data_IF_745001543965
#
_entry.id   IF_745001543965
#
_cell.length_a   1.000
_cell.length_b   1.000
_cell.length_c   1.000
_cell.angle_alpha   90.00
_cell.angle_beta   90.00
_cell.angle_gamma   90.00
#
_symmetry.space_group_name_H-M   'P 1'
#
loop_
_entity.id
_entity.type
_entity.pdbx_description
1 polymer ?
#
# COMPACT_ATOMS: atom_id res chain seq x y z
N UNK A 1 -29.92 13.08 -102.36
CA UNK A 1 -30.42 13.63 -103.78
C UNK A 1 -32.08 13.97 -103.73
N UNK A 2 -31.82 14.87 -104.16
CA UNK A 2 -32.93 16.01 -105.18
C UNK A 2 -33.40 16.99 -104.08
N UNK A 3 -34.03 17.95 -104.17
CA UNK A 3 -33.97 19.64 -103.38
C UNK A 3 -35.35 20.26 -103.17
N UNK A 4 -35.69 21.00 -102.98
CA UNK A 4 -36.41 22.70 -102.48
C UNK A 4 -37.91 21.95 -102.67
N UNK A 5 -38.73 23.17 -102.71
CA UNK A 5 -38.13 24.80 -103.22
C UNK A 5 -38.79 25.33 -102.03
N UNK A 6 -39.17 26.55 -101.46
CA UNK A 6 -39.64 27.85 -102.53
C UNK A 6 -38.72 29.31 -102.17
N UNK A 7 -39.89 30.58 -102.73
CA UNK A 7 -39.70 31.61 -101.87
C UNK A 7 -40.81 31.75 -101.67
N UNK A 8 -41.48 32.74 -101.10
CA UNK A 8 -42.68 33.73 -100.84
C UNK A 8 -42.65 35.40 -100.41
N UNK A 9 -42.55 36.79 -100.90
CA UNK A 9 -42.50 38.07 -100.48
C UNK A 9 -43.36 38.48 -100.59
N UNK A 10 -44.04 39.33 -99.22
CA UNK A 10 -44.84 40.29 -99.77
C UNK A 10 -44.28 41.72 -98.99
N UNK A 11 -44.52 42.82 -98.80
CA UNK A 11 -44.37 44.16 -98.87
C UNK A 11 -44.92 45.31 -97.88
N UNK A 12 -44.48 45.63 -96.82
CA UNK A 12 -45.21 46.83 -96.20
C UNK A 12 -44.02 47.58 -95.54
N UNK A 13 -44.24 49.11 -95.83
CA UNK A 13 -43.33 50.53 -95.51
C UNK A 13 -44.09 50.40 -94.54
N UNK A 14 -42.90 50.75 -93.13
CA UNK A 14 -42.18 52.22 -93.18
C UNK A 14 -42.98 53.10 -92.36
N UNK A 15 -42.70 54.19 -91.34
CA UNK A 15 -41.31 54.28 -91.04
C UNK A 15 -40.89 54.25 -89.66
N UNK A 16 -39.29 54.53 -89.21
CA UNK A 16 -39.04 55.80 -87.65
C UNK A 16 -39.18 55.01 -86.52
N UNK A 17 -38.24 54.78 -85.93
CA UNK A 17 -37.90 54.67 -84.21
C UNK A 17 -36.86 53.96 -83.67
N UNK A 18 -35.51 54.83 -83.33
CA UNK A 18 -34.45 54.19 -83.24
C UNK A 18 -34.82 54.08 -81.28
N UNK A 19 -34.73 52.93 -80.68
CA UNK A 19 -34.29 52.66 -79.80
C UNK A 19 -33.25 51.57 -79.11
N UNK A 20 -32.15 51.94 -79.00
CA UNK A 20 -31.28 50.82 -78.73
C UNK A 20 -31.62 49.97 -77.13
N UNK A 21 -31.99 49.05 -77.62
CA UNK A 21 -32.17 48.43 -76.02
C UNK A 21 -30.29 48.34 -75.06
N UNK A 22 -30.32 48.36 -74.04
CA UNK A 22 -29.03 47.97 -73.06
C UNK A 22 -28.34 46.82 -73.64
N UNK A 23 -27.22 46.49 -74.53
CA UNK A 23 -26.40 45.20 -74.09
C UNK A 23 -25.79 45.34 -72.90
N UNK A 24 -26.66 44.39 -71.99
CA UNK A 24 -26.11 44.10 -70.60
C UNK A 24 -24.71 43.23 -71.22
N UNK A 25 -24.04 43.79 -70.81
CA UNK A 25 -22.47 43.32 -70.92
C UNK A 25 -22.40 42.56 -69.52
N UNK A 26 -21.91 41.54 -69.35
CA UNK A 26 -22.17 40.74 -67.75
C UNK A 26 -20.34 40.74 -67.91
N UNK A 27 -19.42 41.99 -66.79
CA UNK A 27 -18.71 41.53 -67.03
C UNK A 27 -18.19 40.76 -65.25
N UNK A 28 -17.35 39.77 -65.41
CA UNK A 28 -16.69 39.17 -64.77
C UNK A 28 -16.29 39.87 -63.80
N UNK A 29 -16.56 41.20 -62.99
CA UNK A 29 -15.76 41.63 -62.05
C UNK A 29 -15.20 40.75 -61.23
N UNK A 30 -13.77 40.00 -60.74
CA UNK A 30 -13.17 39.21 -59.73
C UNK A 30 -13.65 40.15 -58.28
N UNK A 31 -15.00 39.78 -57.56
CA UNK A 31 -15.37 40.51 -56.67
C UNK A 31 -14.01 40.35 -55.23
N UNK A 32 -13.99 41.67 -55.40
CA UNK A 32 -12.72 42.12 -54.46
C UNK A 32 -13.09 41.75 -52.74
N UNK A 33 -12.73 42.04 -51.89
CA UNK A 33 -13.01 41.24 -50.58
C UNK A 33 -14.12 41.87 -49.74
N UNK A 34 -14.28 43.16 -50.06
CA UNK A 34 -15.27 44.08 -49.53
C UNK A 34 -16.65 44.23 -50.23
N UNK A 35 -16.76 42.53 -51.57
CA UNK A 35 -17.98 42.15 -51.74
C UNK A 35 -19.14 41.71 -50.78
N UNK A 36 -18.83 42.28 -49.57
CA UNK A 36 -19.27 41.72 -48.12
C UNK A 36 -20.30 42.77 -47.51
N UNK A 37 -22.08 43.09 -47.66
CA UNK A 37 -22.77 44.16 -46.97
C UNK A 37 -22.19 44.58 -45.20
N UNK A 38 -21.96 45.83 -44.65
CA UNK A 38 -21.54 46.07 -43.62
C UNK A 38 -22.78 44.71 -42.50
N UNK A 39 -23.93 44.92 -42.86
CA UNK A 39 -24.74 44.58 -42.06
C UNK A 39 -24.30 42.85 -42.46
N UNK A 40 -23.95 41.76 -43.08
CA UNK A 40 -23.31 40.59 -43.26
C UNK A 40 -21.86 40.20 -42.21
N UNK A 41 -21.26 41.46 -42.60
CA UNK A 41 -19.95 41.52 -41.40
C UNK A 41 -20.15 41.60 -40.20
N UNK A 42 -21.34 42.60 -40.01
CA UNK A 42 -21.65 42.68 -38.32
C UNK A 42 -22.62 41.12 -37.65
N UNK A 43 -23.47 40.42 -38.54
CA UNK A 43 -23.72 39.46 -38.57
C UNK A 43 -22.81 38.18 -38.13
N UNK A 44 -22.00 37.73 -39.23
CA UNK A 44 -21.19 37.08 -38.71
C UNK A 44 -19.94 37.27 -38.13
N UNK A 45 -19.91 38.46 -37.70
CA UNK A 45 -18.89 38.92 -36.19
C UNK A 45 -19.71 38.52 -35.00
N UNK A 46 -21.20 38.58 -35.07
CA UNK A 46 -21.92 38.07 -33.93
C UNK A 46 -22.27 36.42 -33.54
N UNK A 47 -22.13 36.03 -34.72
CA UNK A 47 -22.49 34.59 -35.21
C UNK A 47 -20.68 34.05 -34.35
N UNK A 48 -19.25 35.07 -35.25
CA UNK A 48 -18.38 34.42 -34.45
C UNK A 48 -17.88 34.68 -32.89
N UNK A 49 -18.74 35.81 -32.41
CA UNK A 49 -18.21 36.09 -31.25
C UNK A 49 -19.04 35.15 -30.31
N UNK A 50 -20.38 34.59 -30.43
CA UNK A 50 -21.29 33.34 -30.09
C UNK A 50 -20.62 31.98 -30.44
N UNK A 51 -19.91 31.89 -31.00
CA UNK A 51 -19.35 30.31 -31.45
C UNK A 51 -17.94 30.47 -30.84
N UNK A 52 -17.20 31.93 -30.69
CA UNK A 52 -15.73 31.96 -29.81
C UNK A 52 -16.43 32.04 -28.51
N UNK A 53 -17.70 32.68 -27.74
CA UNK A 53 -17.90 32.27 -26.71
C UNK A 53 -18.68 30.69 -25.96
N UNK A 54 -18.78 30.03 -26.92
CA UNK A 54 -19.44 28.89 -26.79
C UNK A 54 -18.32 27.81 -26.96
N UNK A 55 -16.83 28.39 -27.53
CA UNK A 55 -15.88 27.53 -27.24
C UNK A 55 -14.63 27.84 -26.60
N UNK A 56 -14.76 29.05 -25.86
CA UNK A 56 -14.37 29.24 -24.50
C UNK A 56 -14.26 28.64 -23.49
N UNK A 57 -15.45 28.46 -22.76
CA UNK A 57 -15.20 26.71 -21.98
C UNK A 57 -14.73 25.93 -22.28
N UNK A 58 -15.03 25.04 -23.15
CA UNK A 58 -14.10 24.24 -24.02
C UNK A 58 -12.56 24.03 -24.17
N UNK A 59 -11.88 25.70 -24.80
CA UNK A 59 -10.63 26.28 -24.81
C UNK A 59 -9.91 25.95 -23.09
N UNK A 60 -10.62 26.38 -21.98
CA UNK A 60 -9.90 26.53 -20.82
C UNK A 60 -10.30 24.73 -20.35
N UNK A 61 -11.44 24.35 -20.65
CA UNK A 61 -10.89 22.51 -20.05
C UNK A 61 -9.95 22.09 -20.91
N UNK A 62 -9.85 22.30 -21.90
CA UNK A 62 -8.19 21.94 -23.06
C UNK A 62 -7.52 21.95 -22.71
N UNK A 63 -6.69 23.53 -22.05
CA UNK A 63 -5.97 23.99 -21.04
C UNK A 63 -5.63 23.18 -19.84
N UNK A 64 -6.60 23.41 -18.88
CA UNK A 64 -6.61 22.64 -18.29
C UNK A 64 -6.32 21.60 -17.86
N UNK A 65 -6.45 20.36 -19.05
CA UNK A 65 -6.51 18.98 -18.93
C UNK A 65 -4.96 19.43 -19.57
N UNK A 66 -4.21 19.80 -20.78
CA UNK A 66 -3.05 19.84 -20.69
C UNK A 66 -2.26 20.50 -20.17
N UNK A 67 -2.42 21.22 -19.09
CA UNK A 67 -1.45 21.88 -17.83
C UNK A 67 -1.28 20.74 -16.95
N UNK A 68 -2.62 19.82 -16.82
CA UNK A 68 -2.67 18.84 -16.17
C UNK A 68 -1.94 17.44 -16.53
N UNK A 69 -2.16 17.35 -17.86
CA UNK A 69 -1.47 16.58 -18.33
C UNK A 69 0.44 16.54 -18.19
N UNK A 70 1.18 18.05 -18.41
CA UNK A 70 2.25 18.71 -18.45
C UNK A 70 2.43 17.88 -16.91
N UNK A 71 1.97 18.24 -15.43
CA UNK A 71 1.99 18.25 -14.38
C UNK A 71 2.34 16.64 -14.18
N UNK A 72 1.37 15.57 -14.51
CA UNK A 72 1.17 14.48 -14.45
C UNK A 72 2.86 13.53 -15.17
N UNK A 73 2.98 13.76 -16.17
CA UNK A 73 4.32 13.91 -17.17
C UNK A 73 5.63 14.23 -16.65
N UNK A 74 5.83 15.21 -16.02
CA UNK A 74 6.74 15.68 -15.16
C UNK A 74 7.30 15.29 -13.92
N UNK A 75 6.08 14.77 -12.97
CA UNK A 75 6.08 14.03 -11.78
C UNK A 75 6.62 12.52 -11.89
N UNK A 76 5.48 12.06 -12.85
CA UNK A 76 5.02 10.38 -12.98
C UNK A 76 6.58 10.25 -13.90
N UNK A 77 7.05 11.01 -15.20
CA UNK A 77 8.19 11.01 -15.82
C UNK A 77 9.78 11.14 -15.76
N UNK A 78 9.98 12.10 -14.83
CA UNK A 78 11.31 12.83 -14.21
C UNK A 78 11.53 12.72 -13.04
N UNK A 79 13.16 12.28 -12.84
CA UNK A 79 13.40 11.91 -11.17
C UNK A 79 13.48 13.26 -10.25
N UNK A 80 12.51 14.48 -10.88
CA UNK A 80 13.07 15.38 -10.13
C UNK A 80 12.14 15.28 -8.49
N UNK A 81 11.00 14.80 -8.82
CA UNK A 81 10.45 13.48 -7.15
C UNK A 81 11.45 12.60 -6.84
N UNK A 82 12.11 12.16 -7.25
CA UNK A 82 12.76 10.53 -7.11
C UNK A 82 12.82 10.31 -5.77
N UNK A 83 13.08 8.75 -5.46
CA UNK A 83 13.49 8.23 -4.07
C UNK A 83 14.94 8.77 -3.68
N UNK A 84 15.23 9.85 -2.91
CA UNK A 84 16.52 10.44 -2.22
C UNK A 84 16.89 9.82 -0.85
N UNK A 85 15.99 10.13 -0.21
CA UNK A 85 16.48 9.43 1.43
C UNK A 85 15.65 8.54 1.75
N UNK A 86 15.70 7.61 2.63
CA UNK A 86 15.42 5.75 3.05
C UNK A 86 15.52 6.26 4.80
N UNK A 87 14.42 6.63 5.48
CA UNK A 87 14.38 7.35 6.70
C UNK A 87 13.58 6.10 7.81
N UNK A 88 14.21 5.70 8.35
CA UNK A 88 14.42 4.51 9.26
C UNK A 88 13.53 4.50 10.08
N UNK A 89 11.80 4.54 11.02
CA UNK A 89 11.75 4.68 12.62
C UNK A 89 11.34 3.38 12.94
N UNK A 90 11.81 3.82 14.41
CA UNK A 90 11.07 2.59 15.46
C UNK A 90 12.15 1.02 15.06
N UNK A 91 13.01 1.46 14.34
CA UNK A 91 14.06 0.11 14.36
C UNK A 91 14.94 -0.23 15.45
N UNK A 92 15.34 -1.10 16.05
CA UNK A 92 16.66 -1.08 17.07
C UNK A 92 17.23 -2.41 16.77
N UNK A 93 16.76 -3.75 16.45
CA UNK A 93 17.17 -4.82 16.40
C UNK A 93 17.81 -5.22 14.98
N UNK A 94 17.22 -4.11 14.22
CA UNK A 94 17.38 -3.96 12.36
C UNK A 94 17.99 -2.97 11.85
N UNK A 95 18.92 -2.94 11.74
CA UNK A 95 19.99 -2.05 11.01
C UNK A 95 19.51 -1.28 9.82
N UNK A 96 19.65 0.36 9.33
CA UNK A 96 18.99 1.15 8.42
C UNK A 96 19.54 0.97 7.41
N UNK A 97 20.56 0.08 7.56
CA UNK A 97 21.09 -0.93 5.89
C UNK A 97 20.17 -1.85 5.92
N UNK A 98 20.15 -2.94 6.42
CA UNK A 98 19.53 -4.15 6.28
C UNK A 98 18.00 -3.61 6.01
N UNK A 99 17.18 -2.77 6.31
CA UNK A 99 15.81 -2.13 5.91
C UNK A 99 16.09 -1.50 4.25
N UNK A 100 16.90 -0.58 4.02
CA UNK A 100 17.14 -0.14 2.62
C UNK A 100 17.55 -1.15 2.07
N UNK A 101 18.41 -2.43 2.14
CA UNK A 101 18.50 -3.27 1.09
C UNK A 101 17.32 -4.04 1.10
N UNK A 102 16.56 -4.78 2.17
CA UNK A 102 15.57 -5.22 2.04
C UNK A 102 14.25 -3.97 1.20
N UNK A 103 14.14 -2.83 1.60
CA UNK A 103 13.64 -2.05 0.45
C UNK A 103 13.33 -2.35 -0.76
N UNK A 104 14.89 -2.58 -1.42
CA UNK A 104 15.19 -2.33 -2.43
C UNK A 104 14.66 -1.68 -3.54
N UNK A 105 14.74 -0.17 -3.63
CA UNK A 105 14.22 0.68 -4.01
C UNK A 105 15.48 1.57 -4.66
N UNK A 106 15.67 1.66 -6.16
CA UNK A 106 16.54 2.17 -6.84
C UNK A 106 16.08 3.85 -6.83
N UNK A 107 17.67 4.36 -6.51
CA UNK A 107 17.59 6.06 -6.42
C UNK A 107 17.38 6.73 -7.55
N UNK A 108 16.40 7.68 -7.38
CA UNK A 108 15.79 8.40 -8.43
C UNK A 108 14.51 7.91 -8.96
N UNK A 109 14.18 6.39 -8.35
CA UNK A 109 12.82 6.27 -9.15
C UNK A 109 11.81 6.90 -8.55
N UNK A 110 11.31 7.98 -9.74
CA UNK A 110 9.60 9.00 -9.36
C UNK A 110 8.87 8.27 -7.68
N UNK A 111 8.93 8.90 -6.73
CA UNK A 111 8.24 8.90 -5.17
C UNK A 111 6.56 8.53 -5.80
N UNK A 112 5.83 8.85 -6.85
CA UNK A 112 4.84 8.18 -6.86
C UNK A 112 4.88 6.72 -7.57
N UNK A 113 5.81 6.41 -8.50
CA UNK A 113 5.63 5.35 -9.02
C UNK A 113 6.09 4.19 -8.37
N UNK A 114 7.01 4.40 -6.67
CA UNK A 114 7.19 3.30 -5.89
C UNK A 114 6.19 2.34 -4.82
N UNK A 115 5.96 1.16 -5.40
CA UNK A 115 4.95 0.44 -4.62
C UNK A 115 5.55 0.28 -3.27
N UNK A 116 4.55 0.94 -2.55
CA UNK A 116 4.67 0.98 -1.34
C UNK A 116 4.20 -0.61 -0.13
N UNK A 117 3.51 -0.95 -0.67
CA UNK A 117 3.09 -2.21 -0.04
C UNK A 117 4.04 -3.65 -0.65
N UNK A 118 4.72 -3.53 -1.72
CA UNK A 118 5.74 -4.36 -1.87
C UNK A 118 6.91 -4.65 -1.06
N UNK A 119 7.23 -3.07 -1.15
CA UNK A 119 8.45 -2.44 0.04
C UNK A 119 7.85 -3.05 1.37
N UNK A 120 7.04 -2.18 2.03
CA UNK A 120 6.48 -2.46 2.94
C UNK A 120 6.57 -4.33 3.63
N UNK A 121 6.13 -5.10 2.32
CA UNK A 121 6.29 -6.90 2.00
C UNK A 121 7.47 -7.31 2.43
N UNK A 122 8.68 -6.70 1.61
CA UNK A 122 10.13 -6.87 1.84
C UNK A 122 10.59 -6.50 2.96
N UNK A 123 10.58 -5.73 3.58
CA UNK A 123 10.78 -5.11 4.57
C UNK A 123 10.28 -5.99 5.88
N UNK A 124 8.88 -6.35 5.94
CA UNK A 124 8.73 -7.11 6.39
C UNK A 124 8.71 -8.70 6.84
N UNK A 125 9.51 -8.99 5.55
CA UNK A 125 10.24 -10.28 5.45
C UNK A 125 11.21 -10.97 6.23
N UNK A 126 12.06 -9.57 6.97
CA UNK A 126 12.96 -10.02 8.20
C UNK A 126 12.57 -10.18 9.20
N UNK A 127 13.31 -11.39 9.43
CA UNK A 127 12.76 -11.72 10.48
C UNK A 127 12.25 -11.36 11.90
N UNK A 128 13.46 -10.58 12.40
CA UNK A 128 12.89 -9.45 13.53
C UNK A 128 11.84 -8.65 13.60
N UNK A 129 11.22 -8.61 12.11
CA UNK A 129 9.94 -7.07 11.95
C UNK A 129 8.49 -8.08 12.47
N UNK A 130 7.98 -7.35 13.32
CA UNK A 130 6.63 -7.98 13.18
C UNK A 130 5.81 -6.76 12.07
N UNK A 131 5.81 -6.01 11.94
CA UNK A 131 5.13 -5.28 11.21
C UNK A 131 6.06 -4.36 10.49
N UNK A 132 5.92 -3.82 9.34
CA UNK A 132 6.40 -2.04 8.71
C UNK A 132 5.58 -1.95 7.67
N UNK A 133 5.29 -0.06 7.66
CA UNK A 133 4.55 0.57 7.23
C UNK A 133 5.67 1.39 6.22
N UNK A 134 5.46 1.95 5.23
CA UNK A 134 5.81 2.33 4.06
C UNK A 134 5.19 3.79 3.37
N UNK A 135 5.93 5.43 4.11
CA UNK A 135 5.01 6.33 3.69
C UNK A 135 5.56 6.62 2.84
N UNK A 136 5.10 8.01 1.74
CA UNK A 136 5.76 9.09 1.22
C UNK A 136 6.18 9.98 1.59
N UNK A 137 7.22 10.87 1.70
CA UNK A 137 7.50 12.18 2.42
C UNK A 137 8.05 13.08 1.43
N UNK A 138 7.09 13.70 0.62
CA UNK A 138 7.45 14.65 -0.23
C UNK A 138 8.22 15.81 0.07
N UNK A 139 9.18 16.01 -0.99
CA UNK A 139 9.31 16.01 -2.18
C UNK A 139 10.13 15.18 -2.88
N UNK A 140 11.11 13.82 -1.90
CA UNK A 140 11.70 12.69 -2.40
C UNK A 140 12.01 11.90 -0.95
N UNK A 141 11.96 11.68 -0.02
CA UNK A 141 12.27 10.99 0.95
C UNK A 141 10.75 9.51 1.13
N UNK A 142 10.99 8.53 1.27
CA UNK A 142 10.42 7.68 1.81
C UNK A 142 10.95 7.47 3.34
N UNK A 143 9.13 7.21 4.41
CA UNK A 143 9.67 7.07 5.49
C UNK A 143 8.90 5.22 5.48
N UNK A 144 10.15 4.92 6.14
CA UNK A 144 9.55 3.09 6.24
C UNK A 144 9.61 3.46 8.25
N UNK A 145 8.41 2.75 8.38
CA UNK A 145 8.02 2.68 9.87
C UNK A 145 8.20 1.02 10.36
N UNK A 146 8.76 0.71 10.96
CA UNK A 146 9.19 -0.91 11.35
C UNK A 146 9.10 -0.84 13.11
N UNK A 147 8.36 -1.72 12.84
CA UNK A 147 7.67 -2.43 14.87
C UNK A 147 8.30 -3.97 14.52
N UNK A 148 9.14 -4.22 15.84
CA UNK A 148 9.71 -4.77 15.71
C UNK A 148 9.85 -6.39 16.81
N UNK A 149 10.15 -7.44 16.86
CA UNK A 149 9.36 -8.91 17.45
C UNK A 149 9.74 -8.41 19.08
N UNK A 150 8.39 -8.16 19.87
CA UNK A 150 9.19 -8.85 21.10
C UNK A 150 9.24 -10.39 21.42
N UNK A 151 10.65 -10.32 22.06
CA UNK A 151 11.03 -12.04 22.46
C UNK A 151 10.21 -11.71 24.18
N UNK A 152 9.45 -13.51 23.72
CA UNK A 152 8.52 -14.17 24.69
C UNK A 152 9.53 -15.15 25.81
N UNK A 153 9.52 -15.73 24.95
CA UNK A 153 10.60 -16.90 25.50
C UNK A 153 11.71 -17.78 24.54
N UNK A 154 12.57 -18.28 25.25
CA UNK A 154 13.78 -19.02 24.05
C UNK A 154 13.42 -20.06 24.48
N UNK A 155 13.80 -21.32 23.08
CA UNK A 155 13.79 -22.61 22.52
C UNK A 155 15.45 -22.98 22.74
N UNK A 156 15.43 -23.92 23.41
CA UNK A 156 17.25 -24.67 23.19
C UNK A 156 16.96 -25.02 21.91
N UNK A 157 18.14 -25.15 20.73
CA UNK A 157 18.40 -25.51 19.32
C UNK A 157 19.51 -26.22 19.00
N UNK A 158 20.12 -27.38 20.13
CA UNK A 158 21.59 -28.18 19.94
C UNK A 158 22.37 -27.11 20.73
N UNK A 159 23.45 -26.71 20.28
CA UNK A 159 24.49 -25.54 20.58
C UNK A 159 24.00 -24.03 20.39
N UNK A 160 22.67 -23.90 20.38
CA UNK A 160 21.87 -22.46 20.15
C UNK A 160 20.78 -22.19 20.87
N UNK A 161 20.03 -21.02 20.64
CA UNK A 161 19.11 -20.46 21.49
C UNK A 161 17.99 -19.90 20.04
N UNK A 162 16.83 -20.27 19.85
CA UNK A 162 15.77 -19.86 19.79
C UNK A 162 15.09 -18.91 19.78
N UNK A 163 14.99 -17.65 19.98
CA UNK A 163 14.48 -16.19 20.81
C UNK A 163 12.79 -16.76 19.78
N UNK A 164 11.80 -16.35 20.42
CA UNK A 164 10.64 -16.67 19.98
C UNK A 164 9.70 -15.22 20.81
N UNK A 165 8.55 -14.90 19.82
CA UNK A 165 7.69 -14.19 20.02
C UNK A 165 6.70 -14.02 20.23
N UNK A 166 5.08 -13.65 20.88
CA UNK A 166 4.08 -14.03 21.38
C UNK A 166 3.25 -14.73 20.42
N UNK A 167 3.73 -15.04 18.93
CA UNK A 167 2.97 -16.02 17.79
C UNK A 167 3.60 -17.01 17.09
N UNK A 168 4.72 -17.14 18.18
CA UNK A 168 5.83 -18.57 18.00
C UNK A 168 6.72 -18.38 16.96
N UNK A 169 6.92 -17.17 16.15
CA UNK A 169 7.53 -16.40 15.36
C UNK A 169 8.83 -16.76 15.78
N UNK A 170 9.92 -17.68 15.46
CA UNK A 170 11.52 -17.44 15.78
C UNK A 170 12.49 -16.69 15.00
N UNK A 171 12.53 -15.73 15.37
CA UNK A 171 13.37 -14.29 15.28
C UNK A 171 14.76 -13.95 15.26
N UNK A 172 15.44 -14.60 16.27
CA UNK A 172 16.95 -14.79 16.36
C UNK A 172 17.42 -16.49 16.79
N UNK A 173 18.70 -15.84 16.60
CA UNK A 173 19.15 -17.45 16.91
C UNK A 173 20.45 -17.25 17.96
N UNK A 174 20.97 -16.69 18.84
CA UNK A 174 21.90 -16.18 19.66
C UNK A 174 22.56 -18.20 19.88
N UNK A 175 23.86 -17.89 20.05
CA UNK A 175 24.75 -18.89 20.23
C UNK A 175 24.40 -18.80 22.40
N UNK A 176 24.26 -17.60 23.07
CA UNK A 176 24.02 -18.01 24.18
C UNK A 176 22.59 -17.61 24.44
N UNK A 177 21.93 -18.06 25.94
CA UNK A 177 20.62 -17.69 26.36
C UNK A 177 20.42 -15.92 26.82
N UNK A 178 19.62 -15.39 26.18
CA UNK A 178 19.56 -13.92 26.26
C UNK A 178 18.77 -14.09 27.58
N UNK A 179 19.59 -13.45 28.41
CA UNK A 179 18.98 -12.90 30.25
C UNK A 179 17.26 -11.90 29.65
N UNK A 180 16.87 -12.51 30.90
CA UNK A 180 15.56 -12.14 31.29
C UNK A 180 14.57 -12.73 30.68
N UNK A 181 14.57 -13.89 29.85
CA UNK A 181 13.96 -14.38 29.48
C UNK A 181 13.61 -16.43 29.85
N UNK A 182 12.17 -16.40 30.19
CA UNK A 182 12.41 -18.07 30.50
C UNK A 182 12.56 -18.84 29.17
N UNK A 183 12.80 -20.21 29.54
CA UNK A 183 12.79 -21.41 28.67
C UNK A 183 11.58 -21.77 27.95
N UNK A 184 11.33 -22.57 27.16
CA UNK A 184 10.66 -22.94 26.41
C UNK A 184 10.96 -24.19 25.97
N UNK A 185 10.63 -25.44 26.43
CA UNK A 185 10.96 -26.46 25.43
C UNK A 185 9.51 -27.35 24.44
N UNK A 186 10.01 -27.45 23.69
CA UNK A 186 9.61 -27.80 22.62
C UNK A 186 10.12 -28.67 21.48
N UNK A 187 9.67 -29.49 20.88
CA UNK A 187 10.66 -30.11 19.95
C UNK A 187 10.65 -29.35 18.89
N UNK A 188 10.30 -28.50 18.41
CA UNK A 188 10.12 -27.69 17.30
C UNK A 188 9.48 -26.65 17.38
N UNK A 189 10.25 -25.63 17.63
CA UNK A 189 9.77 -23.83 17.71
C UNK A 189 9.21 -23.20 16.33
N UNK A 190 7.69 -23.13 16.58
CA UNK A 190 7.21 -22.00 15.02
C UNK A 190 5.93 -21.95 15.74
N UNK A 191 5.14 -20.85 14.89
CA UNK A 191 3.86 -20.33 14.97
C UNK A 191 3.14 -21.29 14.35
N UNK A 192 3.16 -22.23 13.63
CA UNK A 192 2.78 -23.48 12.92
C UNK A 192 2.78 -24.51 13.97
N UNK A 193 3.76 -24.73 15.40
CA UNK A 193 3.89 -25.62 15.93
C UNK A 193 2.39 -25.71 16.95
N UNK A 194 1.67 -26.67 17.57
CA UNK A 194 0.79 -26.82 18.10
C UNK A 194 0.98 -26.56 19.90
N UNK A 195 2.34 -27.10 20.26
CA UNK A 195 3.31 -27.43 21.45
C UNK A 195 3.49 -25.86 21.48
N UNK A 196 4.39 -25.08 21.18
CA UNK A 196 4.97 -24.27 21.03
C UNK A 196 3.96 -22.71 21.11
N UNK A 197 2.51 -23.16 20.25
CA UNK A 197 1.38 -21.98 20.69
C UNK A 197 0.46 -22.16 22.52
N UNK A 198 0.93 -23.72 22.45
CA UNK A 198 0.67 -23.94 24.08
C UNK A 198 1.24 -23.68 25.42
N UNK A 199 2.17 -23.60 24.85
CA UNK A 199 3.23 -22.84 26.06
C UNK A 199 3.62 -21.66 26.12
N UNK A 200 3.33 -20.98 25.12
CA UNK A 200 3.02 -19.44 24.80
C UNK A 200 1.76 -18.76 25.30
N UNK A 201 0.73 -19.83 25.38
CA UNK A 201 -0.53 -19.41 25.66
C UNK A 201 -0.89 -19.55 27.40
N UNK A 202 0.41 -20.62 27.68
CA UNK A 202 0.08 -20.82 29.32
C UNK A 202 1.38 -19.37 29.82
N UNK A 203 2.16 -18.76 29.24
CA UNK A 203 3.32 -17.52 29.36
C UNK A 203 2.36 -16.29 29.26
N UNK A 204 1.11 -16.42 28.52
CA UNK A 204 0.39 -15.41 28.58
C UNK A 204 -0.26 -14.93 29.91
N UNK A 205 -0.55 -16.02 30.26
CA UNK A 205 -1.67 -16.33 31.66
C UNK A 205 -0.79 -16.50 32.64
N UNK A 206 -0.08 -16.11 32.30
CA UNK A 206 0.96 -16.57 33.94
C UNK A 206 1.02 -14.96 34.75
N UNK A 207 0.34 -14.93 36.40
CA UNK A 207 0.23 -12.89 37.15
C UNK A 207 1.84 -13.24 37.04
N UNK A 208 2.15 -11.66 37.57
CA UNK A 208 3.62 -11.25 37.75
C UNK A 208 4.27 -11.57 38.41
N UNK A 209 3.44 -12.39 39.58
CA UNK A 209 4.90 -12.84 40.19
C UNK A 209 5.22 -14.74 39.86
N UNK A 210 4.05 -15.57 39.23
CA UNK A 210 4.79 -16.29 38.54
C UNK A 210 5.78 -16.52 37.28
N UNK A 211 5.46 -15.34 36.89
CA UNK A 211 6.38 -14.70 35.89
C UNK A 211 7.76 -14.42 35.83
N UNK A 212 7.64 -13.94 37.42
CA UNK A 212 8.93 -13.45 38.05
C UNK A 212 9.65 -14.72 38.60
N UNK A 213 8.97 -15.60 39.15
CA UNK A 213 9.45 -16.80 39.66
C UNK A 213 10.13 -17.94 38.50
N UNK A 214 9.14 -18.32 36.80
CA UNK A 214 9.43 -19.03 35.71
C UNK A 214 11.15 -19.22 35.76
N UNK A 215 11.66 -20.01 35.91
CA UNK A 215 12.87 -20.44 35.04
C UNK A 215 12.42 -20.94 33.77
N UNK A 216 11.36 -21.70 33.71
CA UNK A 216 11.10 -22.88 32.01
C UNK A 216 9.87 -23.35 32.32
N UNK A 217 9.66 -23.24 30.88
CA UNK A 217 8.02 -24.17 30.25
C UNK A 217 8.39 -25.54 29.58
N UNK A 218 8.05 -26.12 30.27
CA UNK A 218 8.08 -27.77 29.45
C UNK A 218 6.90 -28.27 28.90
N UNK A 219 6.81 -28.37 27.40
CA UNK A 219 5.12 -28.89 27.11
C UNK A 219 6.53 -30.29 26.05
N UNK A 220 5.72 -31.38 26.99
CA UNK A 220 5.54 -32.66 26.10
C UNK A 220 4.15 -32.91 25.51
N UNK A 221 3.29 -32.62 24.78
CA UNK A 221 2.08 -32.27 24.18
C UNK A 221 1.45 -31.55 24.85
N UNK A 222 -0.03 -31.42 24.21
CA UNK A 222 -0.65 -30.71 24.68
C UNK A 222 -1.61 -30.62 26.15
N UNK A 223 -1.38 -31.92 26.53
CA UNK A 223 -1.90 -32.33 27.70
C UNK A 223 -1.03 -32.21 29.14
N UNK A 224 0.23 -31.69 28.87
CA UNK A 224 1.62 -31.98 29.77
C UNK A 224 2.60 -31.28 29.73
N UNK A 225 1.91 -30.14 30.16
CA UNK A 225 2.54 -28.91 30.16
C UNK A 225 3.18 -28.70 31.45
N UNK A 226 4.07 -27.99 32.23
CA UNK A 226 4.64 -27.95 33.63
C UNK A 226 5.75 -26.52 33.59
N UNK A 227 5.60 -25.86 34.40
CA UNK A 227 6.84 -24.93 34.72
C UNK A 227 7.61 -25.43 35.64
N UNK A 228 8.81 -25.18 35.65
CA UNK A 228 10.15 -25.17 36.40
C UNK A 228 10.20 -23.76 36.48
N UNK A 229 10.20 -23.30 38.41
CA UNK A 229 10.93 -22.44 39.01
C UNK A 229 12.54 -22.13 38.99
N UNK A 230 12.27 -20.94 39.44
CA UNK A 230 13.97 -20.28 39.62
C UNK A 230 14.47 -21.03 41.23
N UNK A 231 13.65 -21.50 41.91
CA UNK A 231 13.87 -22.59 43.45
C UNK A 231 13.38 -23.90 43.18
N UNK A 232 14.24 -24.44 41.73
CA UNK A 232 13.29 -25.85 41.61
C UNK A 232 12.39 -26.83 41.53
N UNK A 233 11.64 -26.31 42.07
CA UNK A 233 9.97 -26.36 42.71
C UNK A 233 9.27 -26.35 40.91
N UNK A 234 8.61 -27.58 40.53
CA UNK A 234 8.01 -27.82 39.58
C UNK A 234 5.94 -27.30 39.80
N UNK A 235 5.33 -26.69 38.81
CA UNK A 235 4.42 -26.94 38.98
C UNK A 235 3.21 -27.71 37.60
N UNK A 236 2.96 -28.45 38.16
CA UNK A 236 2.53 -28.92 37.22
C UNK A 236 0.94 -28.12 36.54
N UNK A 237 1.24 -28.12 35.51
CA UNK A 237 -0.02 -27.59 34.55
C UNK A 237 -1.27 -27.80 33.80
N UNK A 238 -0.88 -29.47 33.15
CA UNK A 238 -1.49 -30.48 32.54
C UNK A 238 -2.08 -29.35 31.19
N UNK A 239 -2.93 -29.51 30.58
CA UNK A 239 -3.30 -28.55 29.36
C UNK A 239 -3.43 -26.65 29.51
N UNK A 240 -3.35 -25.73 28.55
CA UNK A 240 -3.29 -24.65 28.48
C UNK A 240 -4.79 -23.87 28.45
N UNK A 241 -5.63 -24.62 28.49
CA UNK A 241 -7.12 -24.50 29.48
C UNK A 241 -6.66 -24.13 30.51
N UNK A 242 -8.05 -23.00 31.24
CA UNK A 242 -8.08 -22.30 32.21
C UNK A 242 -6.93 -21.88 32.52
N UNK A 243 -5.95 -20.91 31.74
CA UNK A 243 -4.98 -20.69 32.17
C UNK A 243 -4.90 -19.55 33.43
N UNK A 244 -5.62 -18.56 33.19
CA UNK A 244 -5.98 -17.53 34.13
C UNK A 244 -6.54 -17.62 35.55
N UNK A 245 -6.96 -19.34 35.97
CA UNK A 245 -7.70 -19.81 37.23
C UNK A 245 -6.21 -20.42 37.70
N UNK A 246 -5.84 -21.32 36.90
CA UNK A 246 -4.54 -21.76 37.56
C UNK A 246 -3.67 -21.18 37.42
N UNK A 247 -3.16 -20.26 37.01
CA UNK A 247 -2.35 -18.92 37.71
C UNK A 247 -2.77 -18.22 38.37
N UNK A 248 -3.91 -18.27 38.91
CA UNK A 248 -4.09 -17.58 40.25
C UNK A 248 -4.36 -18.61 41.45
N UNK A 249 -4.25 -19.90 41.51
CA UNK A 249 -4.23 -20.97 41.98
C UNK A 249 -2.60 -20.73 42.39
N UNK A 250 -1.66 -21.49 41.64
CA UNK A 250 -0.28 -21.49 41.53
C UNK A 250 0.13 -20.00 42.25
N UNK A 251 0.09 -18.75 41.73
CA UNK A 251 0.34 -17.79 42.51
C UNK A 251 0.23 -17.58 44.19
N UNK A 252 -1.12 -18.36 44.57
CA UNK A 252 -1.47 -18.43 45.91
C UNK A 252 -0.60 -19.42 46.69
N UNK A 253 -0.05 -20.49 46.03
CA UNK A 253 0.20 -21.77 46.76
C UNK A 253 2.46 -21.75 46.62
N UNK A 254 2.52 -20.45 45.70
CA UNK A 254 4.03 -20.15 45.91
C UNK A 254 4.69 -19.76 47.28
N UNK A 255 3.79 -19.19 48.05
CA UNK A 255 4.29 -19.50 49.89
C UNK A 255 4.53 -20.49 50.58
N UNK A 256 3.84 -21.65 49.74
CA UNK A 256 3.51 -22.82 50.50
C UNK A 256 4.83 -24.05 50.69
N UNK A 257 5.79 -24.38 51.53
CA UNK A 257 6.94 -25.22 51.17
C UNK A 257 6.06 -26.73 51.03
N UNK A 258 6.11 -26.61 49.35
CA UNK A 258 5.99 -28.02 48.38
C UNK A 258 6.94 -28.20 47.52
N UNK A 259 7.41 -29.21 47.08
CA UNK A 259 8.64 -29.15 46.13
C UNK A 259 7.74 -29.15 44.48
N UNK A 260 6.21 -29.74 44.90
CA UNK A 260 5.67 -30.04 43.47
C UNK A 260 4.06 -29.83 43.99
N UNK A 261 3.27 -28.98 42.99
CA UNK A 261 2.54 -27.75 43.29
C UNK A 261 1.33 -28.08 41.55
N UNK A 262 0.64 -29.13 41.77
CA UNK A 262 -0.68 -29.57 40.83
C UNK A 262 -1.73 -28.77 41.02
N UNK A 263 -1.52 -27.60 39.82
CA UNK A 263 -2.87 -27.03 39.05
C UNK A 263 -3.42 -27.97 37.80
N UNK A 264 -3.51 -28.92 37.48
CA UNK A 264 -4.15 -29.40 36.67
C UNK A 264 -5.23 -29.40 36.25
N UNK A 265 -6.33 -29.39 37.60
CA UNK A 265 -7.76 -29.65 37.80
C UNK A 265 -8.04 -28.52 38.88
N UNK A 266 -8.22 -27.04 38.39
CA UNK A 266 -8.24 -25.76 39.05
C UNK A 266 -9.48 -26.27 40.49
N UNK A 267 -10.59 -26.82 40.17
CA UNK A 267 -11.61 -27.21 41.41
C UNK A 267 -10.72 -28.38 42.30
N UNK A 268 -9.80 -29.08 42.00
CA UNK A 268 -9.22 -30.31 42.98
C UNK A 268 -7.67 -29.94 42.92
N UNK A 269 -7.20 -29.01 43.95
CA UNK A 269 -5.40 -29.16 43.91
C UNK A 269 -4.99 -29.99 45.15
N UNK A 270 -4.01 -31.13 44.71
CA UNK A 270 -3.00 -31.85 45.50
C UNK A 270 -1.86 -31.67 45.92
N UNK A 271 -1.46 -31.40 46.71
CA UNK A 271 -0.02 -31.60 47.21
C UNK A 271 1.03 -32.63 47.76
N UNK A 272 1.79 -32.69 47.12
CA UNK A 272 3.08 -33.69 47.55
C UNK A 272 4.65 -33.09 47.73
#
# INVERSE_FOLDING_TARGET
>A
MSPGPARGRTSGADPGGTRRGPVRRWQLVRAGTDAVPPSTRRFMARARRRRMRAALPWAVVAGVLALAGLVAWTVLGTGLFGVREVRVEGAKLVTPVQVRDAAAVPDGVPLARVDLAGVARRIGALAPVEHASVRRDWPGALVVRVVERRPVAVVPQGDRFAVVDRAGVVFLSPAEQPAGLPLLRVARPGPEDPDTRAGLTVLAALTPPLRAALREVDVDGLARISLRLADDRTVVWGDSSRGTDKARVAAALLGREADTIDVSAPDVVTFK
#
